data_IF_898675090375
#
_entry.id   IF_898675090375
#
_cell.length_a   1.000
_cell.length_b   1.000
_cell.length_c   1.000
_cell.angle_alpha   90.00
_cell.angle_beta   90.00
_cell.angle_gamma   90.00
#
_symmetry.space_group_name_H-M   'P 1'
#
loop_
_entity.id
_entity.type
_entity.pdbx_description
1 polymer ?
#
# COMPACT_ATOMS: atom_id res chain seq x y z
N UNK A 1 -9.63 -3.07 -17.96
CA UNK A 1 -9.24 -1.94 -17.65
C UNK A 1 -7.66 -1.89 -16.85
N UNK A 2 -7.06 -0.66 -16.90
CA UNK A 2 -5.95 -0.34 -15.78
C UNK A 2 -6.11 0.43 -15.27
N UNK A 3 -5.24 0.14 -13.88
CA UNK A 3 -4.96 0.61 -12.94
C UNK A 3 -3.04 1.07 -12.33
N UNK A 4 -2.53 2.20 -12.13
CA UNK A 4 -1.62 2.36 -12.27
C UNK A 4 -1.46 2.25 -9.96
N UNK A 5 -0.13 1.25 -10.13
CA UNK A 5 0.13 1.10 -9.15
C UNK A 5 0.32 2.42 -8.46
N UNK A 6 0.11 2.86 -7.73
CA UNK A 6 0.68 4.33 -6.68
C UNK A 6 1.77 4.44 -6.27
N UNK A 7 2.26 3.18 -5.78
CA UNK A 7 3.65 2.64 -4.90
C UNK A 7 4.60 2.71 -5.86
N UNK A 8 4.48 2.34 -7.33
CA UNK A 8 5.76 1.66 -8.10
C UNK A 8 5.84 2.22 -8.83
N UNK A 9 4.21 2.61 -9.59
CA UNK A 9 3.88 3.24 -11.18
C UNK A 9 3.55 2.54 -12.13
N UNK A 10 3.65 1.16 -12.08
CA UNK A 10 3.49 0.02 -13.09
C UNK A 10 1.90 -0.29 -13.06
N UNK A 11 2.04 -0.47 -14.57
CA UNK A 11 0.64 -0.77 -14.74
C UNK A 11 0.32 -2.24 -14.53
N UNK A 12 -0.99 -2.33 -13.87
CA UNK A 12 -1.78 -3.78 -13.09
C UNK A 12 -3.06 -3.76 -14.34
N UNK A 13 -3.00 -4.78 -14.61
CA UNK A 13 -4.38 -5.63 -15.86
C UNK A 13 -5.24 -5.43 -14.71
N UNK A 14 -6.72 -5.13 -14.31
CA UNK A 14 -7.69 -5.06 -13.97
C UNK A 14 -8.61 -6.00 -14.94
N UNK A 15 -8.98 -7.10 -14.90
CA UNK A 15 -10.03 -7.52 -15.81
C UNK A 15 -11.45 -6.92 -16.07
N UNK A 16 -12.11 -6.67 -17.13
CA UNK A 16 -13.75 -5.58 -17.47
C UNK A 16 -14.27 -6.20 -16.52
N UNK A 17 -14.55 -7.62 -15.58
CA UNK A 17 -15.61 -7.95 -15.64
C UNK A 17 -16.25 -7.50 -13.94
N UNK A 18 -15.67 -6.46 -13.59
CA UNK A 18 -16.03 -5.84 -12.41
C UNK A 18 -16.75 -4.13 -12.20
N UNK A 19 -17.93 -4.22 -13.03
CA UNK A 19 -18.69 -3.24 -13.28
C UNK A 19 -18.94 -2.23 -11.57
N UNK A 20 -19.12 -2.97 -10.39
CA UNK A 20 -18.84 -2.67 -9.37
C UNK A 20 -18.84 -3.31 -8.29
N UNK A 21 -17.28 -3.19 -8.07
CA UNK A 21 -16.03 -3.78 -7.00
C UNK A 21 -15.43 -3.14 -6.18
N UNK A 22 -15.68 -3.27 -4.79
CA UNK A 22 -14.80 -2.84 -4.07
C UNK A 22 -13.55 -4.08 -3.27
N UNK A 23 -13.02 -3.26 -3.57
CA UNK A 23 -11.82 -4.91 -2.97
C UNK A 23 -10.49 -5.08 -2.71
N UNK A 24 -9.14 -5.59 -2.37
CA UNK A 24 -7.64 -5.20 -2.56
C UNK A 24 -6.80 -6.00 -3.63
N UNK A 25 -6.22 -5.07 -4.27
CA UNK A 25 -5.51 -5.60 -5.43
C UNK A 25 -3.86 -5.97 -4.50
N UNK A 26 -3.16 -6.94 -4.98
CA UNK A 26 -1.67 -6.74 -4.74
C UNK A 26 -0.85 -6.79 -5.92
N UNK A 27 -0.17 -5.33 -5.76
CA UNK A 27 0.66 -5.30 -6.91
C UNK A 27 1.65 -6.68 -7.45
N UNK A 28 1.49 -7.20 -8.33
CA UNK A 28 2.47 -8.53 -8.57
C UNK A 28 4.21 -7.97 -8.93
N UNK A 29 3.74 -6.63 -8.77
CA UNK A 29 5.78 -6.20 -9.28
C UNK A 29 6.50 -5.60 -7.70
N UNK A 30 5.40 -5.04 -6.96
CA UNK A 30 5.90 -3.82 -5.65
C UNK A 30 5.45 -4.97 -4.19
N UNK A 31 4.68 -5.61 -4.59
CA UNK A 31 3.54 -6.62 -3.36
C UNK A 31 2.61 -5.55 -2.96
N UNK A 32 2.45 -4.47 -3.10
CA UNK A 32 2.13 -3.47 -2.31
C UNK A 32 0.16 -4.04 -2.72
N UNK A 33 -0.46 -3.41 -1.28
CA UNK A 33 -2.05 -3.50 -1.60
C UNK A 33 -2.50 -2.32 -1.56
N UNK A 34 -3.40 -2.16 -2.70
CA UNK A 34 -4.34 -0.71 -3.27
C UNK A 34 -5.66 -1.29 -3.08
N UNK A 35 -6.20 -0.81 -2.22
CA UNK A 35 -7.68 -0.76 -2.24
C UNK A 35 -8.44 0.21 -3.04
N UNK A 36 -9.41 -1.05 -4.11
CA UNK A 36 -9.57 0.19 -5.48
C UNK A 36 -11.48 -0.19 -5.51
N UNK A 37 -12.02 0.82 -5.67
CA UNK A 37 -13.59 0.95 -6.04
C UNK A 37 -13.77 0.95 -7.18
N UNK A 38 -14.71 0.24 -7.96
CA UNK A 38 -15.10 0.26 -9.28
C UNK A 38 -16.68 0.62 -9.67
N UNK A 39 -17.28 1.71 -9.91
CA UNK A 39 -18.80 1.36 -10.11
C UNK A 39 -19.16 1.99 -11.99
N UNK A 40 -19.95 1.69 -12.38
CA UNK A 40 -19.94 1.88 -13.83
C UNK A 40 -19.39 1.52 -15.03
N UNK A 41 -18.55 0.51 -14.67
CA UNK A 41 -17.20 -0.18 -15.15
C UNK A 41 -16.10 0.89 -15.18
N UNK A 42 -16.10 2.08 -14.45
CA UNK A 42 -15.00 3.06 -14.04
C UNK A 42 -13.96 3.22 -12.65
N UNK A 43 -13.04 3.34 -12.33
CA UNK A 43 -12.60 3.76 -11.06
C UNK A 43 -12.95 4.73 -10.66
N UNK A 44 -13.31 4.66 -9.31
CA UNK A 44 -13.72 5.59 -8.30
C UNK A 44 -12.87 6.41 -7.52
N UNK A 45 -12.20 4.87 -6.97
CA UNK A 45 -10.83 5.45 -6.08
C UNK A 45 -9.99 4.36 -6.18
N UNK A 46 -8.81 4.85 -5.92
CA UNK A 46 -7.63 4.26 -5.78
C UNK A 46 -6.72 4.26 -4.07
N UNK A 47 -6.66 3.49 -3.20
CA UNK A 47 -6.15 4.46 -2.38
C UNK A 47 -4.91 3.10 -2.21
N UNK A 48 -3.78 3.39 -1.46
CA UNK A 48 -2.68 2.44 -0.34
C UNK A 48 -3.32 2.19 1.14
N UNK A 49 -3.43 0.75 1.00
CA UNK A 49 -3.55 -0.33 2.15
C UNK A 49 -1.82 -0.01 2.83
N UNK A 50 -2.10 0.63 4.14
CA UNK A 50 -1.45 0.82 5.14
C UNK A 50 -1.66 -0.63 5.96
N UNK A 51 -1.04 -1.73 5.56
CA UNK A 51 -0.86 -3.24 6.29
C UNK A 51 0.20 -3.04 7.45
N UNK A 52 -0.42 -2.29 8.46
CA UNK A 52 0.36 -2.25 9.82
C UNK A 52 0.17 -3.68 10.11
N UNK A 53 1.57 -4.31 9.51
CA UNK A 53 2.10 -5.60 10.05
C UNK A 53 1.96 -5.52 11.35
N UNK A 54 1.35 -6.00 12.60
CA UNK A 54 1.73 -5.93 13.65
C UNK A 54 3.26 -6.29 14.12
N UNK A 55 4.10 -5.58 14.05
CA UNK A 55 5.63 -5.37 14.69
C UNK A 55 5.05 -5.04 15.88
N UNK A 56 5.31 -5.63 16.99
CA UNK A 56 5.83 -5.33 18.40
C UNK A 56 6.77 -4.42 18.36
N UNK A 57 6.40 -2.82 18.37
CA UNK A 57 7.40 -1.70 18.34
C UNK A 57 8.83 -2.41 20.03
N UNK A 58 10.08 -2.53 19.60
CA UNK A 58 10.60 -2.04 20.57
C UNK A 58 11.95 -1.35 19.87
N UNK A 59 12.14 -0.25 19.84
CA UNK A 59 13.06 0.72 19.65
C UNK A 59 12.79 2.02 20.44
N UNK A 60 12.90 1.79 22.21
CA UNK A 60 12.94 3.05 22.54
C UNK A 60 14.17 3.89 22.59
N UNK A 61 13.49 4.94 22.08
CA UNK A 61 14.28 5.82 22.52
C UNK A 61 15.22 5.66 23.35
N UNK A 62 16.51 5.54 23.99
CA UNK A 62 17.35 6.10 24.93
C UNK A 62 18.53 6.68 24.23
N UNK A 63 18.32 8.27 24.57
CA UNK A 63 19.28 9.07 24.59
C UNK A 63 21.05 8.87 24.58
N UNK A 64 21.80 9.42 23.77
CA UNK A 64 22.76 9.89 23.61
C UNK A 64 23.78 9.93 25.08
N UNK A 65 24.89 9.03 25.17
CA UNK A 65 25.85 8.85 26.27
C UNK A 65 27.01 9.11 26.03
N UNK A 66 26.98 10.95 26.19
CA UNK A 66 28.57 11.60 25.61
C UNK A 66 29.00 11.17 27.61
N UNK A 67 29.62 10.55 27.47
CA UNK A 67 30.76 10.65 28.98
C UNK A 67 32.53 10.81 28.36
N UNK A 68 32.89 12.12 28.51
CA UNK A 68 34.09 12.38 28.71
C UNK A 68 34.34 12.16 30.24
N UNK A 69 35.55 11.00 30.09
CA UNK A 69 36.65 11.02 31.27
C UNK A 69 37.91 10.04 30.83
N UNK A 70 39.20 10.56 30.74
CA UNK A 70 39.74 11.98 31.48
C UNK A 70 41.35 11.41 31.72
#
# INVERSE_FOLDING_TARGET
MKINCISCGHNLFVDDAYDDFEGLFKCYICGALLKVKTADGKIKSVSPVELKSGTNQPETDLKSGQHICG
#
